data_IF_608165116041
#
_entry.id   IF_608165116041
#
_cell.length_a   1.000
_cell.length_b   1.000
_cell.length_c   1.000
_cell.angle_alpha   90.00
_cell.angle_beta   90.00
_cell.angle_gamma   90.00
#
_symmetry.space_group_name_H-M   'P 1'
#
loop_
_entity.id
_entity.type
_entity.pdbx_description
1 polymer ?
#
# COMPACT_ATOMS: atom_id res chain seq x y z
N UNK A 1 -52.17 -69.45 38.99
CA UNK A 1 -52.34 -69.31 37.52
C UNK A 1 -51.36 -68.35 37.34
N UNK A 2 -50.32 -69.06 36.06
CA UNK A 2 -49.82 -68.26 35.30
C UNK A 2 -48.19 -66.75 35.39
N UNK A 3 -47.54 -67.95 35.26
CA UNK A 3 -45.95 -67.13 34.82
C UNK A 3 -45.44 -66.10 35.16
N UNK A 4 -44.21 -66.74 35.67
CA UNK A 4 -42.89 -66.19 35.17
C UNK A 4 -42.94 -65.66 33.50
N UNK A 5 -41.95 -64.58 33.29
CA UNK A 5 -42.07 -64.35 31.72
C UNK A 5 -41.10 -62.74 31.86
N UNK A 6 -40.30 -62.64 31.74
CA UNK A 6 -39.32 -62.56 30.20
C UNK A 6 -39.13 -60.98 29.71
N UNK A 7 -38.05 -60.52 29.74
CA UNK A 7 -37.35 -60.24 28.49
C UNK A 7 -37.72 -59.62 27.28
N UNK A 8 -37.83 -58.39 26.66
CA UNK A 8 -37.38 -58.20 25.32
C UNK A 8 -38.88 -57.18 24.62
N UNK A 9 -37.87 -56.27 24.21
CA UNK A 9 -37.74 -56.02 22.79
C UNK A 9 -39.18 -55.37 22.13
N UNK A 10 -39.00 -53.72 21.66
CA UNK A 10 -38.61 -53.37 20.33
C UNK A 10 -38.08 -52.55 20.19
N UNK A 11 -37.59 -51.96 19.70
CA UNK A 11 -36.66 -51.23 18.48
C UNK A 11 -36.84 -49.72 18.74
N UNK A 12 -36.18 -48.81 18.72
CA UNK A 12 -36.20 -47.98 17.55
C UNK A 12 -34.36 -47.77 17.43
N UNK A 13 -33.92 -48.39 16.45
CA UNK A 13 -32.22 -48.54 15.84
C UNK A 13 -32.24 -46.93 14.56
N UNK A 14 -31.33 -46.40 14.89
CA UNK A 14 -30.65 -45.84 13.59
C UNK A 14 -29.45 -44.70 13.55
N UNK A 15 -28.17 -45.86 14.10
CA UNK A 15 -26.71 -45.08 13.08
C UNK A 15 -26.59 -43.59 13.58
N UNK A 16 -25.37 -43.82 14.33
CA UNK A 16 -24.28 -43.34 13.84
C UNK A 16 -24.12 -42.35 12.71
N UNK A 17 -23.16 -40.94 13.21
CA UNK A 17 -21.73 -41.16 12.05
C UNK A 17 -21.14 -39.57 12.78
N UNK A 18 -19.88 -39.91 13.26
CA UNK A 18 -18.68 -39.01 12.98
C UNK A 18 -18.48 -38.00 13.87
N UNK A 19 -17.76 -37.51 15.21
CA UNK A 19 -16.73 -36.98 15.33
C UNK A 19 -15.72 -37.77 15.78
N UNK A 20 -15.30 -38.59 15.32
CA UNK A 20 -13.98 -38.88 15.58
C UNK A 20 -12.92 -38.57 14.74
N UNK A 21 -12.14 -37.95 15.84
CA UNK A 21 -10.41 -38.03 16.37
C UNK A 21 -9.29 -37.89 14.95
N UNK A 22 -8.71 -36.72 14.29
CA UNK A 22 -7.54 -36.96 13.60
C UNK A 22 -6.51 -35.66 14.73
N UNK A 23 -5.80 -36.37 15.78
CA UNK A 23 -4.64 -35.71 16.09
C UNK A 23 -3.77 -36.60 15.40
N UNK A 24 -3.06 -36.23 13.87
CA UNK A 24 -2.56 -36.61 13.27
C UNK A 24 -2.04 -35.78 12.01
N UNK A 25 -1.02 -34.64 12.18
CA UNK A 25 -0.13 -34.69 10.94
C UNK A 25 1.73 -34.39 11.57
N UNK A 26 2.01 -35.34 11.54
CA UNK A 26 3.50 -34.98 12.44
C UNK A 26 4.36 -33.83 12.15
N UNK A 27 4.83 -32.98 13.07
CA UNK A 27 5.40 -32.00 12.91
C UNK A 27 6.57 -31.75 11.76
N UNK A 28 6.24 -31.77 10.13
CA UNK A 28 6.84 -32.38 9.55
C UNK A 28 7.32 -30.82 8.77
N UNK A 29 8.99 -30.72 8.82
CA UNK A 29 9.69 -29.54 9.00
C UNK A 29 9.03 -28.89 7.65
N UNK A 30 8.64 -27.34 8.22
CA UNK A 30 8.24 -26.49 6.90
C UNK A 30 9.26 -26.31 5.80
N UNK A 31 9.08 -26.92 4.76
CA UNK A 31 9.49 -26.73 3.49
C UNK A 31 9.80 -25.02 3.05
N UNK A 32 10.81 -24.71 2.32
CA UNK A 32 11.08 -23.71 2.06
C UNK A 32 9.38 -22.78 0.97
N UNK A 33 9.19 -23.61 0.06
CA UNK A 33 7.33 -23.53 -0.61
C UNK A 33 6.36 -22.99 0.90
N UNK A 34 6.26 -23.97 1.60
CA UNK A 34 5.31 -23.68 2.47
C UNK A 34 5.61 -22.38 3.30
N UNK A 35 6.89 -22.48 3.52
CA UNK A 35 6.86 -20.93 4.48
C UNK A 35 6.83 -19.59 3.30
N UNK A 36 7.13 -19.58 2.06
CA UNK A 36 6.34 -18.95 1.05
C UNK A 36 5.18 -18.48 0.86
N UNK A 37 4.52 -19.51 0.87
CA UNK A 37 2.78 -19.82 0.83
C UNK A 37 2.55 -18.81 2.01
N UNK A 38 3.01 -18.63 3.17
CA UNK A 38 2.75 -18.40 4.04
C UNK A 38 2.86 -16.55 4.33
N UNK A 39 4.06 -16.57 4.10
CA UNK A 39 4.23 -15.23 4.12
C UNK A 39 3.61 -14.15 2.96
N UNK A 40 3.70 -14.62 1.87
CA UNK A 40 2.95 -14.41 0.61
C UNK A 40 1.39 -14.37 1.14
N UNK A 41 1.12 -15.25 1.48
CA UNK A 41 -0.41 -14.98 1.82
C UNK A 41 -1.14 -13.57 3.09
N UNK A 42 0.10 -13.53 4.27
CA UNK A 42 0.10 -12.62 5.26
C UNK A 42 0.25 -11.36 4.31
N UNK A 43 1.52 -11.01 3.55
CA UNK A 43 1.62 -10.11 2.91
C UNK A 43 0.53 -9.56 2.27
N UNK A 44 -0.22 -10.15 1.41
CA UNK A 44 -1.38 -10.35 0.44
C UNK A 44 -2.39 -9.80 1.40
N UNK A 45 -2.66 -10.26 2.38
CA UNK A 45 -3.64 -9.87 3.83
C UNK A 45 -3.36 -8.23 4.29
N UNK A 46 -2.35 -8.69 4.38
CA UNK A 46 -1.96 -7.25 5.11
C UNK A 46 -2.26 -5.88 3.95
N UNK A 47 -1.39 -6.10 2.75
CA UNK A 47 -2.03 -5.22 1.64
C UNK A 47 -3.75 -4.62 1.32
N UNK A 48 -4.52 -6.03 1.28
CA UNK A 48 -5.98 -6.06 1.51
C UNK A 48 -6.42 -4.95 2.56
N UNK A 49 -5.52 -4.83 3.80
CA UNK A 49 -6.15 -4.64 4.93
C UNK A 49 -5.92 -2.95 4.89
N UNK A 50 -4.35 -2.98 4.12
CA UNK A 50 -3.88 -1.36 4.04
C UNK A 50 -4.85 -0.61 2.75
N UNK A 51 -5.93 -1.02 2.55
CA UNK A 51 -7.22 -0.71 1.21
C UNK A 51 -6.72 1.06 1.58
N UNK A 52 -6.38 1.75 0.50
CA UNK A 52 -6.03 3.04 0.37
C UNK A 52 -7.70 3.38 -0.66
N UNK A 53 -8.69 3.72 -0.28
CA UNK A 53 -9.87 4.20 -0.80
C UNK A 53 -10.70 2.84 -1.79
N UNK A 54 -11.25 2.67 -2.84
CA UNK A 54 -11.99 1.55 -3.11
C UNK A 54 -10.62 0.65 -4.03
N UNK A 55 -9.49 1.59 -4.10
CA UNK A 55 -8.33 0.93 -4.77
C UNK A 55 -7.17 -0.06 -4.01
N UNK A 56 -7.25 -1.36 -4.05
CA UNK A 56 -6.34 -2.16 -3.49
C UNK A 56 -4.47 -1.66 -4.17
N UNK A 57 -3.26 -1.70 -3.46
CA UNK A 57 -2.55 -1.38 -3.99
C UNK A 57 -1.77 -2.11 -5.36
N UNK A 58 -0.79 -1.48 -5.75
CA UNK A 58 0.33 -2.53 -6.68
C UNK A 58 0.76 -3.40 -6.12
N UNK A 59 1.71 -3.89 -4.96
CA UNK A 59 2.08 -4.41 -3.83
C UNK A 59 1.11 -5.29 -3.56
N UNK A 60 -0.50 -5.44 -3.46
CA UNK A 60 -0.84 -6.44 -3.83
C UNK A 60 -1.11 -7.38 -4.22
N UNK A 61 -1.25 -6.87 -5.86
CA UNK A 61 -1.53 -7.52 -7.07
C UNK A 61 0.23 -8.37 -7.15
N UNK A 62 1.11 -8.04 -6.96
CA UNK A 62 2.27 -8.47 -6.83
C UNK A 62 2.38 -9.77 -6.30
N UNK A 63 2.03 -9.49 -4.84
CA UNK A 63 1.88 -10.50 -3.94
C UNK A 63 0.94 -11.70 -4.23
N UNK A 64 -0.36 -10.97 -4.97
CA UNK A 64 -1.00 -12.03 -5.17
C UNK A 64 -1.07 -13.20 -6.35
N UNK A 65 -0.03 -12.40 -6.99
CA UNK A 65 0.27 -12.97 -8.33
C UNK A 65 1.84 -14.07 -7.94
N UNK A 66 2.73 -13.90 -7.14
CA UNK A 66 3.51 -14.54 -6.67
C UNK A 66 2.99 -15.77 -6.01
N UNK A 67 1.50 -15.21 -4.67
CA UNK A 67 1.33 -16.52 -4.16
C UNK A 67 0.56 -17.33 -5.22
N UNK A 68 -0.35 -17.42 -5.74
CA UNK A 68 -0.39 -17.91 -7.02
C UNK A 68 0.23 -18.81 -7.97
N UNK A 69 1.54 -18.50 -8.08
CA UNK A 69 2.70 -19.66 -8.82
C UNK A 69 3.07 -20.20 -7.74
N UNK A 70 3.43 -19.62 -6.32
CA UNK A 70 3.72 -20.66 -5.72
C UNK A 70 2.35 -21.92 -5.28
N UNK A 71 1.45 -21.05 -5.14
CA UNK A 71 0.19 -22.73 -5.02
C UNK A 71 0.08 -23.38 -5.85
N UNK A 72 0.40 -23.27 -7.18
CA UNK A 72 0.58 -24.02 -8.26
C UNK A 72 2.07 -24.75 -8.60
N UNK A 73 3.13 -24.36 -7.87
CA UNK A 73 3.98 -25.57 -7.42
C UNK A 73 4.10 -26.71 -6.32
N UNK A 74 5.02 -27.65 -6.88
CA UNK A 74 4.94 -28.65 -5.89
C UNK A 74 6.34 -28.37 -5.12
N UNK A 75 6.42 -28.71 -4.25
CA UNK A 75 7.60 -29.05 -2.88
C UNK A 75 9.00 -29.25 -3.83
N UNK A 76 8.73 -30.51 -4.66
CA UNK A 76 9.47 -31.41 -5.03
C UNK A 76 10.65 -30.33 -6.21
N UNK A 77 10.18 -29.35 -6.87
CA UNK A 77 10.53 -28.52 -7.58
C UNK A 77 10.94 -27.37 -7.36
N UNK A 78 11.23 -27.51 -5.56
CA UNK A 78 11.55 -25.72 -5.43
C UNK A 78 12.05 -26.16 -3.91
N UNK A 79 13.62 -26.47 -3.85
CA UNK A 79 14.22 -26.78 -2.67
C UNK A 79 15.03 -25.21 -2.46
N UNK A 80 15.47 -24.48 -3.63
CA UNK A 80 16.47 -23.67 -3.61
C UNK A 80 15.71 -22.29 -3.68
N UNK A 81 16.18 -21.01 -3.36
CA UNK A 81 15.69 -19.80 -3.53
C UNK A 81 15.75 -19.64 -5.21
N UNK A 82 16.93 -20.01 -5.84
CA UNK A 82 16.99 -20.04 -7.34
C UNK A 82 15.61 -20.51 -7.90
N UNK A 83 15.28 -21.88 -7.60
CA UNK A 83 13.97 -22.53 -8.16
C UNK A 83 13.22 -21.40 -7.65
N UNK A 84 12.36 -21.21 -6.40
CA UNK A 84 11.61 -20.14 -6.76
C UNK A 84 11.68 -19.13 -6.84
N UNK A 85 12.85 -18.66 -7.25
CA UNK A 85 12.92 -17.11 -9.02
C UNK A 85 12.69 -17.54 -9.92
N UNK A 86 12.59 -18.76 -10.14
CA UNK A 86 12.19 -19.15 -11.77
C UNK A 86 10.46 -19.25 -11.94
N UNK A 87 9.59 -18.91 -10.38
CA UNK A 87 8.64 -18.70 -10.83
C UNK A 87 7.50 -17.62 -11.23
N UNK A 88 6.56 -17.73 -11.33
CA UNK A 88 5.99 -16.26 -12.28
C UNK A 88 5.73 -15.51 -11.59
N UNK A 89 6.05 -14.02 -11.75
CA UNK A 89 5.82 -13.18 -10.59
C UNK A 89 6.64 -12.81 -9.14
N UNK A 90 7.41 -13.90 -9.52
CA UNK A 90 9.03 -13.94 -7.97
C UNK A 90 9.73 -13.05 -8.77
N UNK A 91 9.95 -12.39 -8.67
CA UNK A 91 11.24 -11.45 -8.78
C UNK A 91 12.41 -10.77 -7.76
N UNK A 92 13.71 -10.58 -7.83
CA UNK A 92 14.44 -9.96 -7.08
C UNK A 92 13.58 -9.31 -5.58
N UNK A 93 12.82 -8.31 -5.89
CA UNK A 93 12.05 -7.89 -4.58
C UNK A 93 11.32 -8.50 -3.74
N UNK A 94 10.42 -9.73 -4.28
CA UNK A 94 10.01 -10.75 -3.61
C UNK A 94 10.95 -11.90 -3.16
N UNK A 95 11.92 -12.21 -3.71
CA UNK A 95 13.13 -12.81 -3.45
C UNK A 95 13.67 -12.87 -2.23
N UNK A 96 14.59 -11.49 -2.20
CA UNK A 96 14.96 -10.73 -1.45
C UNK A 96 14.05 -10.60 -0.17
N UNK A 97 12.82 -10.75 0.06
CA UNK A 97 12.06 -10.03 1.31
C UNK A 97 11.52 -11.84 1.95
N UNK A 98 11.32 -12.41 1.23
CA UNK A 98 11.65 -14.17 1.74
C UNK A 98 12.68 -14.55 2.58
N UNK A 99 13.62 -14.33 1.52
CA UNK A 99 15.52 -14.52 1.99
C UNK A 99 15.43 -13.67 3.33
N UNK A 100 15.17 -13.07 3.56
CA UNK A 100 14.81 -11.76 4.92
C UNK A 100 14.51 -12.55 5.99
N UNK A 101 13.25 -13.07 5.94
CA UNK A 101 12.24 -13.99 6.47
C UNK A 101 12.36 -15.11 6.64
N UNK A 102 13.27 -15.49 5.53
CA UNK A 102 13.84 -16.96 6.31
C UNK A 102 15.10 -16.96 6.99
N UNK A 103 16.11 -16.04 6.61
CA UNK A 103 17.11 -15.92 8.02
C UNK A 103 15.96 -15.47 8.75
N UNK A 104 15.61 -14.73 9.47
CA UNK A 104 14.70 -14.44 10.89
C UNK A 104 14.20 -15.80 11.38
N UNK A 105 13.67 -16.23 10.12
CA UNK A 105 12.56 -17.71 11.06
C UNK A 105 13.57 -18.93 11.22
N UNK A 106 15.09 -19.09 10.73
CA UNK A 106 15.75 -20.14 11.02
C UNK A 106 16.49 -19.33 12.36
N UNK A 107 17.17 -18.10 12.15
CA UNK A 107 17.37 -17.90 13.46
C UNK A 107 16.37 -17.37 14.99
N UNK A 108 15.40 -17.92 14.47
CA UNK A 108 14.06 -18.00 16.04
C UNK A 108 14.16 -19.49 16.28
N UNK A 109 13.51 -20.14 15.26
CA UNK A 109 13.05 -21.59 15.50
C UNK A 109 14.35 -22.77 15.50
N UNK A 110 15.58 -21.80 15.10
CA UNK A 110 17.32 -22.85 14.83
C UNK A 110 16.48 -24.22 13.84
N UNK A 111 15.60 -24.15 13.22
CA UNK A 111 15.63 -24.96 11.94
C UNK A 111 16.21 -24.66 10.82
N UNK A 112 16.99 -25.27 10.09
CA UNK A 112 17.38 -25.17 9.42
C UNK A 112 17.03 -25.60 7.65
N UNK A 113 16.46 -24.74 7.05
CA UNK A 113 14.97 -25.02 6.09
C UNK A 113 16.34 -25.08 4.73
N UNK A 114 17.47 -24.12 4.93
CA UNK A 114 18.35 -24.08 3.62
C UNK A 114 19.48 -23.70 3.74
N UNK A 115 20.56 -24.49 3.92
CA UNK A 115 21.87 -24.30 4.53
C UNK A 115 22.84 -23.45 4.19
N UNK A 116 22.56 -23.36 2.20
CA UNK A 116 23.27 -22.06 1.49
C UNK A 116 22.34 -21.36 1.09
N UNK A 117 22.20 -20.18 1.40
CA UNK A 117 21.23 -19.08 1.14
C UNK A 117 21.89 -18.31 0.19
N UNK A 118 22.57 -18.40 -1.06
CA UNK A 118 23.01 -18.22 -1.64
C UNK A 118 22.96 -18.08 -3.17
N UNK A 119 21.45 -17.10 -3.22
CA UNK A 119 21.12 -16.00 -3.76
C UNK A 119 22.38 -15.27 -4.71
N UNK A 120 22.69 -14.98 -5.75
CA UNK A 120 23.02 -14.39 -6.46
C UNK A 120 22.09 -13.25 -6.79
N UNK A 121 21.34 -12.37 -6.42
CA UNK A 121 20.89 -11.52 -6.23
C UNK A 121 21.68 -10.63 -7.08
N UNK A 122 21.89 -10.02 -8.05
CA UNK A 122 22.16 -8.67 -8.02
C UNK A 122 21.24 -7.67 -7.70
N UNK A 123 21.67 -7.46 -6.51
CA UNK A 123 21.43 -6.31 -5.87
C UNK A 123 21.95 -5.69 -6.41
N UNK A 124 20.67 -4.61 -6.86
CA UNK A 124 20.97 -3.25 -7.23
C UNK A 124 20.94 -2.34 -6.30
N UNK A 125 22.32 -2.56 -5.52
CA UNK A 125 23.10 -1.93 -4.69
C UNK A 125 24.01 -1.22 -5.22
N UNK A 126 24.16 0.39 -5.56
CA UNK A 126 24.77 0.93 -6.05
C UNK A 126 26.25 0.40 -5.59
N UNK A 127 26.94 0.11 -6.92
CA UNK A 127 28.62 -0.44 -6.81
C UNK A 127 28.88 0.93 -6.21
N UNK A 128 28.86 0.87 -5.50
CA UNK A 128 30.45 1.98 -5.03
C UNK A 128 31.61 1.47 -5.00
N UNK A 129 32.10 0.62 -6.07
CA UNK A 129 33.33 0.87 -6.81
C UNK A 129 34.38 1.90 -6.39
N UNK A 130 34.68 1.86 -5.60
CA UNK A 130 36.20 2.57 -6.03
C UNK A 130 37.40 1.59 -6.42
N UNK A 131 37.49 1.98 -7.71
CA UNK A 131 38.40 1.76 -8.72
C UNK A 131 38.88 2.53 -9.61
N UNK A 132 40.58 2.98 -8.96
CA UNK A 132 40.60 3.90 -10.10
C UNK A 132 40.70 3.44 -11.67
N UNK A 133 40.00 4.14 -12.47
CA UNK A 133 40.45 4.31 -13.82
C UNK A 133 40.02 5.45 -14.36
N UNK A 134 40.86 6.40 -15.11
CA UNK A 134 40.66 7.76 -15.40
C UNK A 134 39.76 7.53 -16.91
N UNK A 135 39.04 7.44 -16.97
CA UNK A 135 38.57 8.12 -18.36
C UNK A 135 37.60 9.02 -18.32
N UNK A 136 37.49 10.53 -18.33
CA UNK A 136 36.50 11.50 -18.49
C UNK A 136 35.47 11.20 -19.30
N UNK A 137 34.35 10.92 -18.55
CA UNK A 137 32.73 11.42 -19.06
C UNK A 137 31.96 11.93 -17.82
N UNK A 138 30.95 12.78 -17.99
CA UNK A 138 30.15 13.32 -16.75
C UNK A 138 29.37 12.34 -15.96
N UNK A 139 29.48 11.80 -15.07
CA UNK A 139 29.10 10.88 -14.22
C UNK A 139 27.51 11.75 -13.78
N UNK A 140 26.22 11.20 -14.78
CA UNK A 140 25.03 11.37 -14.32
C UNK A 140 25.32 11.27 -13.09
N UNK A 141 24.72 12.26 -12.12
CA UNK A 141 24.32 12.01 -10.71
C UNK A 141 23.10 11.46 -10.41
N UNK A 142 23.26 10.17 -9.35
CA UNK A 142 22.03 9.60 -9.25
C UNK A 142 21.09 10.95 -8.33
N UNK A 143 20.41 11.04 -9.12
CA UNK A 143 19.26 12.13 -8.12
C UNK A 143 18.61 11.42 -7.33
N UNK A 144 18.82 12.17 -5.79
CA UNK A 144 17.88 11.33 -4.95
C UNK A 144 16.36 11.49 -5.22
N UNK A 145 15.60 10.89 -4.91
CA UNK A 145 14.21 11.01 -5.24
C UNK A 145 13.81 12.10 -4.31
N UNK A 146 13.64 13.04 -4.80
CA UNK A 146 13.24 14.40 -4.01
C UNK A 146 11.54 14.11 -3.76
N UNK A 147 11.41 14.27 -2.45
CA UNK A 147 10.25 14.85 -2.36
C UNK A 147 8.89 15.89 -3.44
N UNK A 148 8.45 15.55 -3.02
CA UNK A 148 7.28 15.90 -4.68
C UNK A 148 6.90 17.50 -4.02
N UNK A 149 7.33 18.18 -4.43
CA UNK A 149 6.81 19.54 -4.31
C UNK A 149 5.91 20.02 -5.56
N UNK A 150 4.88 20.73 -5.59
CA UNK A 150 4.02 20.95 -6.53
C UNK A 150 4.44 22.15 -6.87
N UNK A 151 4.33 22.87 -8.04
CA UNK A 151 4.96 23.86 -8.69
C UNK A 151 3.67 25.16 -7.87
N UNK A 152 3.89 26.45 -7.66
CA UNK A 152 3.34 27.31 -7.51
C UNK A 152 2.34 27.55 -8.03
N UNK A 153 0.76 27.55 -7.47
CA UNK A 153 -0.60 27.85 -8.41
C UNK A 153 -0.45 26.61 -9.48
N UNK A 154 -0.30 25.54 -9.37
CA UNK A 154 -0.52 24.85 -9.99
C UNK A 154 -2.03 23.78 -9.97
N UNK A 155 -2.23 23.25 -10.77
CA UNK A 155 -3.59 22.35 -10.24
C UNK A 155 -3.51 21.24 -8.84
N UNK A 156 -2.30 20.57 -8.69
CA UNK A 156 -1.73 19.80 -7.50
C UNK A 156 -2.13 20.83 -6.59
N UNK A 157 -0.92 22.17 -6.43
CA UNK A 157 -0.92 22.92 -5.07
C UNK A 157 -2.27 23.58 -4.79
N UNK A 158 -3.28 23.95 -5.84
CA UNK A 158 -4.25 24.15 -5.00
C UNK A 158 -5.18 23.21 -4.65
N UNK A 159 -5.40 22.22 -5.31
CA UNK A 159 -6.08 21.04 -4.75
C UNK A 159 -5.85 21.00 -3.00
N UNK A 160 -4.64 20.84 -2.83
CA UNK A 160 -3.91 20.69 -1.70
C UNK A 160 -4.50 21.52 -0.58
N UNK A 161 -4.11 23.04 -0.96
CA UNK A 161 -4.54 23.98 0.07
C UNK A 161 -6.13 23.86 0.24
N UNK A 162 -6.37 23.61 -1.17
CA UNK A 162 -8.02 23.93 -0.76
C UNK A 162 -8.77 22.86 -0.12
N UNK A 163 -8.21 21.47 0.09
CA UNK A 163 -8.24 20.45 1.19
C UNK A 163 -7.57 20.76 2.63
N UNK A 164 -6.82 21.28 2.22
CA UNK A 164 -6.00 22.30 3.61
C UNK A 164 -7.01 23.26 4.03
N UNK A 165 -6.94 24.05 3.98
CA UNK A 165 -8.08 25.14 3.94
C UNK A 165 -9.37 24.94 4.83
N UNK A 166 -10.11 23.79 4.07
CA UNK A 166 -11.66 23.48 4.39
C UNK A 166 -11.07 22.41 6.26
N UNK A 167 -10.12 21.83 5.82
CA UNK A 167 -9.94 20.99 6.85
C UNK A 167 -9.32 22.02 8.19
N UNK A 168 -8.94 22.79 8.12
CA UNK A 168 -7.98 23.41 9.32
C UNK A 168 -9.55 24.61 9.84
N UNK A 169 -10.20 24.97 8.82
CA UNK A 169 -11.75 26.00 8.85
C UNK A 169 -12.47 25.04 9.24
N UNK A 170 -12.92 23.81 8.81
CA UNK A 170 -14.12 22.69 9.62
C UNK A 170 -14.10 22.32 10.80
N UNK A 171 -12.60 22.47 11.85
CA UNK A 171 -12.27 21.86 13.31
C UNK A 171 -12.56 22.97 14.06
N UNK A 172 -13.20 24.26 13.45
CA UNK A 172 -14.18 25.16 14.80
C UNK A 172 -15.96 24.30 14.54
N UNK A 173 -16.12 23.46 13.87
CA UNK A 173 -17.51 22.99 13.52
C UNK A 173 -17.52 21.57 14.55
N UNK A 174 -18.31 21.69 15.56
CA UNK A 174 -18.43 20.19 16.52
C UNK A 174 -19.13 19.39 15.70
N UNK A 175 -18.81 19.15 14.37
CA UNK A 175 -19.60 17.92 13.52
C UNK A 175 -18.37 16.50 13.49
N UNK A 176 -18.48 15.60 14.15
CA UNK A 176 -17.75 14.50 13.68
C UNK A 176 -17.22 14.02 12.48
N UNK A 177 -17.36 14.38 11.45
CA UNK A 177 -17.30 14.28 10.39
C UNK A 177 -16.07 14.53 9.70
N UNK A 178 -15.24 13.76 9.49
CA UNK A 178 -14.11 14.00 8.83
C UNK A 178 -14.29 15.00 7.64
N UNK A 179 -12.98 15.84 7.52
CA UNK A 179 -13.17 16.91 6.60
C UNK A 179 -13.19 16.45 4.78
N UNK A 180 -14.11 15.98 4.49
CA UNK A 180 -14.14 15.08 2.74
C UNK A 180 -14.42 16.45 1.89
N UNK A 181 -14.18 16.50 0.67
CA UNK A 181 -14.61 17.25 -0.23
C UNK A 181 -15.18 16.56 -1.42
N UNK A 182 -15.93 17.07 -2.18
CA UNK A 182 -16.28 16.32 -3.13
C UNK A 182 -15.60 17.24 -4.69
N UNK A 183 -15.40 16.56 -5.73
CA UNK A 183 -15.44 17.05 -6.31
C UNK A 183 -15.30 18.74 -7.30
N UNK A 184 -16.90 19.12 -6.53
CA UNK A 184 -17.35 20.28 -7.48
C UNK A 184 -16.77 21.68 -5.95
N UNK A 185 -16.63 20.71 -4.46
CA UNK A 185 -15.84 21.94 -3.90
C UNK A 185 -15.09 22.16 -4.02
N UNK A 186 -13.90 20.79 -4.52
CA UNK A 186 -12.87 21.04 -4.85
C UNK A 186 -12.64 21.97 -5.42
N UNK A 187 -13.22 21.68 -6.72
CA UNK A 187 -12.59 22.77 -8.22
C UNK A 187 -13.39 24.34 -7.54
N UNK A 188 -14.48 24.52 -6.66
CA UNK A 188 -14.76 25.65 -6.60
C UNK A 188 -14.00 26.50 -5.79
N UNK A 189 -13.59 25.90 -4.32
CA UNK A 189 -12.48 26.07 -3.39
C UNK A 189 -11.08 26.15 -3.84
N UNK A 190 -10.49 25.66 -4.89
CA UNK A 190 -9.45 25.33 -5.65
C UNK A 190 -9.24 26.56 -6.57
N UNK A 191 -10.19 26.63 -7.30
CA UNK A 191 -9.67 27.67 -8.23
C UNK A 191 -9.29 28.93 -8.04
N UNK A 192 -9.23 29.46 -7.08
CA UNK A 192 -8.70 30.97 -6.50
C UNK A 192 -7.14 30.45 -6.62
N UNK A 193 -6.27 29.55 -6.03
CA UNK A 193 -5.27 28.89 -5.66
C UNK A 193 -4.64 28.47 -6.74
N UNK A 194 -5.14 28.47 -7.98
CA UNK A 194 -4.75 27.81 -9.78
C UNK A 194 -4.57 28.86 -10.59
N UNK A 195 -3.33 28.74 -11.59
CA UNK A 195 -3.84 29.48 -12.43
C UNK A 195 -3.89 29.01 -13.86
N UNK A 196 -4.69 27.71 -13.66
CA UNK A 196 -5.37 26.97 -14.90
C UNK A 196 -6.46 26.59 -14.17
N UNK A 197 -7.37 26.63 -15.43
CA UNK A 197 -8.79 26.03 -15.00
C UNK A 197 -8.94 24.71 -14.57
N UNK A 198 -9.86 24.30 -13.80
CA UNK A 198 -10.41 23.18 -13.20
C UNK A 198 -11.24 22.16 -14.35
N UNK A 199 -11.87 23.35 -15.12
CA UNK A 199 -13.07 22.59 -15.94
C UNK A 199 -12.75 22.62 -17.54
N UNK A 200 -11.84 24.14 -17.60
CA UNK A 200 -11.32 24.27 -19.19
C UNK A 200 -10.02 23.72 -19.55
N UNK A 201 -9.90 23.25 -20.48
CA UNK A 201 -8.80 22.43 -20.97
C UNK A 201 -7.53 23.40 -21.72
N UNK A 202 -6.25 23.25 -20.88
CA UNK A 202 -5.64 23.91 -22.00
C UNK A 202 -5.62 23.68 -23.41
N UNK A 203 -5.56 24.94 -23.77
CA UNK A 203 -5.30 25.12 -25.30
C UNK A 203 -5.06 23.82 -26.28
N UNK A 204 -5.80 23.21 -26.99
CA UNK A 204 -4.64 22.16 -27.97
C UNK A 204 -4.53 21.04 -27.24
N UNK A 205 -4.92 20.61 -25.95
CA UNK A 205 -4.88 19.60 -24.55
C UNK A 205 -6.23 19.60 -24.01
N UNK A 206 -5.96 17.91 -23.67
CA UNK A 206 -7.31 17.81 -22.88
C UNK A 206 -7.28 17.33 -21.13
N UNK A 207 -6.28 18.33 -20.66
CA UNK A 207 -5.52 18.18 -19.19
C UNK A 207 -6.40 19.57 -19.09
N UNK A 208 -6.85 19.60 -17.93
CA UNK A 208 -7.73 20.51 -16.92
C UNK A 208 -6.04 20.32 -15.52
N UNK A 209 -6.53 21.55 -14.76
CA UNK A 209 -6.25 21.26 -13.24
C UNK A 209 -6.42 20.24 -12.47
N UNK A 210 -7.61 19.64 -12.95
CA UNK A 210 -8.53 18.66 -12.20
C UNK A 210 -7.49 17.35 -12.96
N UNK A 211 -6.52 17.37 -14.09
CA UNK A 211 -6.22 16.01 -14.29
C UNK A 211 -5.12 15.61 -13.00
N UNK A 212 -4.93 16.50 -12.44
CA UNK A 212 -3.23 16.32 -11.24
C UNK A 212 -3.71 15.79 -9.90
N UNK A 213 -5.43 15.76 -9.78
CA UNK A 213 -6.07 14.76 -8.57
C UNK A 213 -5.36 13.49 -8.56
N UNK A 214 -5.54 12.42 -9.89
CA UNK A 214 -4.94 11.30 -10.09
C UNK A 214 -3.48 11.01 -9.72
N UNK A 215 -2.65 12.47 -10.06
CA UNK A 215 -1.12 11.95 -9.66
C UNK A 215 -1.18 12.13 -7.82
N UNK A 216 -1.84 13.08 -7.65
CA UNK A 216 -1.84 13.18 -5.87
C UNK A 216 -2.29 11.71 -5.56
N UNK A 217 -3.24 11.51 -5.48
CA UNK A 217 -3.84 10.03 -5.19
C UNK A 217 -3.16 8.81 -5.24
N UNK A 218 -1.99 9.17 -6.76
CA UNK A 218 -1.02 8.06 -6.97
C UNK A 218 -0.08 8.16 -6.12
N UNK A 219 0.64 9.39 -5.73
CA UNK A 219 1.47 9.71 -4.18
C UNK A 219 0.63 9.51 -2.99
N UNK A 220 0.00 9.19 -2.70
CA UNK A 220 -0.72 8.74 -1.16
C UNK A 220 -0.93 10.11 -0.26
N UNK A 221 -0.85 11.37 -1.25
CA UNK A 221 -0.91 12.56 -0.71
C UNK A 221 -2.64 12.99 -0.45
N UNK A 222 -3.68 12.76 -1.40
CA UNK A 222 -4.87 12.45 -1.77
C UNK A 222 -5.27 11.18 -1.45
N UNK A 223 -6.30 10.76 -0.43
CA UNK A 223 -7.51 9.95 -0.11
C UNK A 223 -8.67 9.95 -1.07
N UNK A 224 -9.07 9.32 -1.47
CA UNK A 224 -10.94 8.86 -2.18
C UNK A 224 -11.66 7.88 -1.78
N UNK A 225 -12.42 8.13 -1.20
CA UNK A 225 -14.04 7.57 -0.47
C UNK A 225 -15.01 7.70 -0.90
N UNK A 226 -15.77 6.50 -0.60
CA UNK A 226 -17.59 6.49 -1.01
C UNK A 226 -17.50 6.39 -2.45
N UNK A 227 -19.22 6.86 -2.70
CA UNK A 227 -19.75 7.26 -4.37
C UNK A 227 -21.00 7.58 -3.71
N UNK A 228 -21.43 8.87 -4.11
CA UNK A 228 -20.45 10.11 -4.90
C UNK A 228 -19.05 10.25 -4.23
N UNK A 229 -18.05 10.16 -5.11
CA UNK A 229 -16.88 10.20 -4.62
C UNK A 229 -15.94 11.52 -3.54
N UNK A 230 -15.50 11.35 -2.99
CA UNK A 230 -15.50 12.30 -1.08
C UNK A 230 -13.55 11.89 -1.48
N UNK A 231 -12.94 13.21 -1.20
CA UNK A 231 -11.78 12.99 -0.99
C UNK A 231 -11.25 14.23 -0.01
N UNK A 232 -9.83 13.73 0.55
CA UNK A 232 -9.51 13.81 1.85
C UNK A 232 -8.06 14.07 1.84
N UNK A 233 -6.76 14.72 2.34
CA UNK A 233 -5.63 15.01 2.98
C UNK A 233 -5.14 13.52 3.43
N UNK A 234 -4.06 12.73 3.09
CA UNK A 234 -3.34 11.78 3.86
C UNK A 234 -3.13 12.62 5.44
N UNK A 235 -2.02 11.80 6.01
CA UNK A 235 -1.07 12.35 7.10
C UNK A 235 -0.12 13.17 5.85
N UNK A 236 0.45 12.72 5.00
CA UNK A 236 1.61 12.77 4.31
C UNK A 236 1.11 14.17 3.43
N UNK A 237 -0.25 14.43 2.55
CA UNK A 237 -0.74 15.19 2.57
C UNK A 237 -0.74 16.24 3.13
N UNK A 238 -1.41 16.26 4.46
CA UNK A 238 -1.27 18.05 5.50
C UNK A 238 -0.25 18.29 5.90
N UNK A 239 0.63 17.40 6.12
CA UNK A 239 2.45 18.22 6.02
C UNK A 239 2.74 18.82 4.77
N UNK A 240 2.72 18.37 3.61
CA UNK A 240 3.14 18.99 2.51
C UNK A 240 2.35 20.13 2.54
N UNK A 241 0.44 20.11 2.65
CA UNK A 241 0.34 21.22 2.41
C UNK A 241 0.28 22.31 3.43
N UNK A 242 0.24 22.21 4.46
CA UNK A 242 0.78 23.10 5.68
C UNK A 242 1.87 23.68 5.56
N UNK A 243 2.73 23.17 4.84
CA UNK A 243 4.17 23.37 4.39
C UNK A 243 4.27 24.92 3.47
N UNK A 244 3.29 24.18 2.06
CA UNK A 244 2.85 25.14 0.98
C UNK A 244 2.39 26.06 1.39
N UNK A 245 1.19 26.26 2.34
CA UNK A 245 0.54 27.29 2.75
C UNK A 245 1.54 28.24 3.59
N UNK A 246 2.22 27.79 4.38
CA UNK A 246 3.42 28.49 5.36
C UNK A 246 4.55 29.39 4.29
N UNK A 247 4.90 28.67 3.40
CA UNK A 247 5.68 29.10 2.57
C UNK A 247 4.86 30.24 1.94
N UNK A 248 3.79 30.16 1.17
CA UNK A 248 2.97 31.31 0.60
C UNK A 248 2.80 32.30 1.34
N UNK A 249 2.42 32.48 2.67
CA UNK A 249 1.86 33.04 3.47
C UNK A 249 3.62 34.17 3.92
N UNK A 250 4.84 33.29 3.71
CA UNK A 250 5.95 34.12 4.22
C UNK A 250 6.33 35.28 3.02
N UNK A 251 5.34 34.42 1.54
CA UNK A 251 6.70 35.50 0.64
C UNK A 251 5.34 36.42 0.25
N UNK A 252 4.18 36.79 1.05
CA UNK A 252 3.14 37.56 0.78
C UNK A 252 2.91 38.15 2.31
N UNK A 253 3.87 39.31 2.84
CA UNK A 253 3.73 39.75 3.75
C UNK A 253 2.80 41.12 3.80
N UNK A 254 1.84 41.62 2.71
CA UNK A 254 1.53 42.40 2.53
C UNK A 254 0.01 42.36 2.53
N UNK A 255 -0.64 41.78 3.00
CA UNK A 255 -2.25 41.76 3.53
C UNK A 255 -2.46 41.84 4.97
N UNK A 256 -2.00 42.36 5.49
CA UNK A 256 -2.25 42.91 7.00
C UNK A 256 -2.30 43.65 7.59
N UNK A 257 -2.31 44.59 6.33
CA UNK A 257 -2.27 46.28 6.87
C UNK A 257 -3.04 46.96 6.21
N UNK A 258 -4.40 47.10 5.75
CA UNK A 258 -5.49 47.27 5.36
C UNK A 258 -7.23 47.10 6.29
N UNK A 259 -6.86 47.23 7.39
CA UNK A 259 -8.12 47.52 8.19
C UNK A 259 -7.65 48.45 9.22
N UNK A 260 -6.90 49.19 9.15
CA UNK A 260 -7.04 50.73 10.23
C UNK A 260 -7.04 52.05 9.70
N UNK A 261 -7.62 52.57 9.20
CA UNK A 261 -8.30 53.98 8.98
C UNK A 261 -9.32 54.41 7.99
N UNK A 262 -10.23 55.56 8.65
CA UNK A 262 -11.02 56.13 7.55
C UNK A 262 -12.72 55.67 7.63
N UNK A 263 -13.30 56.14 8.38
CA UNK A 263 -13.96 57.13 9.40
C UNK A 263 -14.70 56.89 10.40
#
# INVERSE_FOLDING_TARGET
MITSSENNNNNNDINDNDNQINNTSDKKIPTLLSLAKIWLTEWTELEKKRRIGANLSRLYFTFAKALESVRNSKDEDIKTLKDLGKLKGIGNFILGKITKRLEEYQSKTGQIIIENLEVNISVNKPKNNNTNNNNNKPKRKVKKKKEYVPAFRSGSYAILVALYDYTSSSSKSDSMLEPFLTKAEIIRYGQPYCSSSFTVPVNGTHFTAWSSMKELIRRELVGKMGSPPKYFLTDEGVELAKRLVEVTDKLNPLNTSEVINEN
#
